data_IF_556852161823
#
_entry.id   IF_556852161823
#
_cell.length_a   1.000
_cell.length_b   1.000
_cell.length_c   1.000
_cell.angle_alpha   90.00
_cell.angle_beta   90.00
_cell.angle_gamma   90.00
#
_symmetry.space_group_name_H-M   'P 1'
#
loop_
_entity.id
_entity.type
_entity.pdbx_description
1 polymer ?
#
# COMPACT_ATOMS: atom_id res chain seq x y z
N UNK A 1 -2.52 -6.71 -5.41
CA UNK A 1 -2.91 -6.37 -3.93
C UNK A 1 -3.65 -6.67 -3.33
N UNK A 2 -5.32 -6.50 -3.99
CA UNK A 2 -6.02 -6.76 -4.08
C UNK A 2 -6.85 -8.06 -3.27
N UNK A 3 -6.05 -9.10 -4.55
CA UNK A 3 -6.55 -10.65 -4.11
C UNK A 3 -5.36 -10.85 -3.45
N UNK A 4 -4.29 -10.48 -3.07
CA UNK A 4 -3.57 -10.78 -1.39
C UNK A 4 -4.49 -10.26 -0.18
N UNK A 5 -5.50 -10.00 -0.36
CA UNK A 5 -5.89 -8.95 1.16
C UNK A 5 -7.24 -9.81 1.18
N UNK A 6 -7.56 -10.48 0.09
CA UNK A 6 -9.07 -11.47 0.02
C UNK A 6 -8.29 -12.62 1.32
N UNK A 7 -7.05 -12.82 1.25
CA UNK A 7 -6.82 -14.35 1.89
C UNK A 7 -5.36 -13.45 3.49
N UNK A 8 -6.12 -13.92 4.58
CA UNK A 8 -5.64 -13.74 6.14
C UNK A 8 -5.62 -12.25 6.03
N UNK A 9 -5.91 -11.19 5.21
CA UNK A 9 -6.48 -9.88 5.91
C UNK A 9 -7.27 -10.08 7.53
N UNK A 10 -7.03 -9.07 8.71
CA UNK A 10 -7.85 -8.99 9.98
C UNK A 10 -9.02 -8.43 9.62
N UNK A 11 -10.23 -9.52 9.59
CA UNK A 11 -11.35 -8.79 9.41
C UNK A 11 -12.17 -8.46 10.65
N UNK A 12 -12.01 -6.96 11.01
CA UNK A 12 -12.24 -6.38 12.16
C UNK A 12 -13.50 -5.47 11.82
N UNK A 13 -14.55 -5.38 12.45
CA UNK A 13 -15.78 -4.51 12.17
C UNK A 13 -15.18 -2.80 12.92
N UNK A 14 -14.48 -2.91 13.52
CA UNK A 14 -13.25 -1.72 13.80
C UNK A 14 -12.15 -1.10 12.62
N UNK A 15 -12.32 -2.05 11.59
CA UNK A 15 -11.31 -1.50 10.61
C UNK A 15 -11.63 -1.09 9.68
N UNK A 16 -10.77 0.25 8.90
CA UNK A 16 -11.40 1.41 7.86
C UNK A 16 -10.06 1.17 6.70
N UNK A 17 -10.45 0.86 5.70
CA UNK A 17 -9.58 0.40 4.62
C UNK A 17 -9.70 1.55 3.90
N UNK A 18 -8.47 2.72 3.67
CA UNK A 18 -8.27 3.46 2.57
C UNK A 18 -7.24 3.35 1.37
N UNK A 19 -8.10 3.33 0.17
CA UNK A 19 -7.39 2.88 -0.90
C UNK A 19 -6.78 3.97 -1.50
N UNK A 20 -5.35 4.24 -2.18
CA UNK A 20 -5.37 4.85 -2.60
C UNK A 20 -5.40 4.53 -4.16
N UNK A 21 -5.55 4.92 -5.13
CA UNK A 21 -5.35 4.29 -6.93
C UNK A 21 -5.17 5.46 -7.37
N UNK A 22 -4.38 4.88 -8.32
CA UNK A 22 -3.33 6.05 -9.45
C UNK A 22 -4.41 6.42 -10.44
N UNK A 23 -4.37 7.82 -11.28
CA UNK A 23 -5.18 8.29 -12.28
C UNK A 23 -4.88 7.23 -13.28
N UNK A 24 -5.80 7.05 -13.98
CA UNK A 24 -5.74 6.23 -15.19
C UNK A 24 -5.87 4.52 -14.76
N UNK A 25 -6.11 4.14 -14.07
CA UNK A 25 -6.15 2.97 -13.85
C UNK A 25 -7.43 2.25 -13.60
N UNK A 26 -8.83 2.36 -14.62
CA UNK A 26 -9.57 2.26 -14.31
C UNK A 26 -10.25 0.90 -13.73
N UNK A 27 -8.94 -0.34 -14.40
CA UNK A 27 -9.44 -1.57 -13.87
C UNK A 27 -9.21 -1.69 -12.23
N UNK A 28 -8.08 -1.47 -11.63
CA UNK A 28 -7.97 -1.35 -10.45
C UNK A 28 -9.04 -1.07 -9.41
N UNK A 29 -9.50 0.31 -10.15
CA UNK A 29 -11.29 0.35 -9.52
C UNK A 29 -12.44 -0.48 -9.50
N UNK A 30 -12.50 -1.00 -10.93
CA UNK A 30 -13.66 -1.80 -10.92
C UNK A 30 -12.83 -3.59 -10.21
N UNK A 31 -12.03 -3.37 -9.80
CA UNK A 31 -11.48 -4.87 -8.99
C UNK A 31 -12.15 -4.48 -7.43
N UNK A 32 -11.56 -3.29 -7.46
CA UNK A 32 -12.02 -2.65 -6.01
C UNK A 32 -13.61 -2.71 -5.21
N UNK A 33 -14.20 -2.29 -6.72
CA UNK A 33 -15.41 -2.26 -6.10
C UNK A 33 -16.32 -4.06 -6.44
N UNK A 34 -15.64 -4.86 -7.11
CA UNK A 34 -16.15 -6.13 -6.86
C UNK A 34 -15.67 -6.20 -5.84
N UNK A 35 -14.66 -6.21 -5.32
CA UNK A 35 -13.75 -6.85 -3.96
C UNK A 35 -14.54 -6.15 -2.29
N UNK A 36 -14.85 -5.19 -2.32
CA UNK A 36 -15.99 -4.50 -1.28
C UNK A 36 -17.33 -4.84 -1.15
N UNK A 37 -17.84 -5.68 -2.65
CA UNK A 37 -19.08 -6.26 -2.93
C UNK A 37 -19.27 -7.43 -2.62
N UNK A 38 -18.10 -8.45 -2.42
CA UNK A 38 -17.86 -9.47 -2.18
C UNK A 38 -17.59 -10.08 -0.82
N UNK A 39 -16.91 -8.76 0.06
CA UNK A 39 -16.66 -8.62 1.37
C UNK A 39 -17.42 -8.87 2.29
N UNK A 40 -19.10 -7.53 1.64
CA UNK A 40 -20.18 -7.05 2.34
C UNK A 40 -21.09 -8.47 1.99
N UNK A 41 -21.23 -9.38 1.26
CA UNK A 41 -21.68 -10.31 0.63
C UNK A 41 -21.21 -11.75 1.62
N UNK A 42 -20.16 -11.78 1.62
CA UNK A 42 -19.84 -12.57 2.26
C UNK A 42 -19.53 -12.84 4.16
N UNK A 43 -19.50 -11.48 4.62
CA UNK A 43 -19.14 -11.35 6.06
C UNK A 43 -20.36 -10.73 6.39
N UNK A 44 -21.23 -9.62 5.64
CA UNK A 44 -22.26 -8.66 6.10
C UNK A 44 -21.56 -7.56 6.62
N UNK A 45 -22.68 -6.17 6.41
CA UNK A 45 -22.43 -5.57 6.27
C UNK A 45 -21.50 -4.62 7.57
N UNK A 46 -21.91 -5.15 8.57
CA UNK A 46 -21.10 -5.14 10.41
C UNK A 46 -19.60 -5.16 10.58
N UNK A 47 -19.38 -6.44 10.14
CA UNK A 47 -18.51 -6.98 9.87
C UNK A 47 -17.20 -6.85 9.39
N UNK A 48 -17.89 -5.91 7.79
CA UNK A 48 -16.83 -5.62 6.39
C UNK A 48 -15.97 -4.69 6.73
N UNK A 49 -16.52 -3.54 8.12
CA UNK A 49 -15.98 -2.74 8.41
C UNK A 49 -16.22 -0.98 7.34
N UNK A 50 -15.13 -0.35 7.39
CA UNK A 50 -15.57 1.07 6.12
C UNK A 50 -14.31 1.57 5.96
N UNK A 51 -15.12 1.72 4.11
CA UNK A 51 -13.56 1.70 3.23
C UNK A 51 -13.84 2.99 2.69
N UNK A 52 -13.13 4.04 2.31
CA UNK A 52 -12.69 4.91 1.02
C UNK A 52 -11.52 4.92 0.00
N UNK A 53 -12.03 5.99 -1.16
CA UNK A 53 -11.11 5.47 -2.38
C UNK A 53 -11.32 6.57 -2.38
N UNK A 54 -9.94 7.40 -2.89
CA UNK A 54 -8.83 8.57 -3.59
C UNK A 54 -8.33 8.11 -4.62
N UNK A 55 -8.39 8.84 -5.55
CA UNK A 55 -8.03 8.75 -6.63
C UNK A 55 -6.47 10.15 -6.88
N UNK A 56 -5.40 9.44 -6.77
CA UNK A 56 -4.12 10.06 -6.45
C UNK A 56 -3.98 10.30 -8.19
N UNK A 57 -2.67 11.34 -8.57
CA UNK A 57 -2.52 11.52 -9.86
C UNK A 57 -1.50 11.27 -9.57
N UNK A 58 -0.81 9.87 -11.04
CA UNK A 58 0.74 8.99 -11.35
C UNK A 58 1.77 9.77 -10.94
N UNK A 59 2.34 9.11 -9.99
CA UNK A 59 3.78 9.80 -9.82
C UNK A 59 4.53 10.17 -11.10
N UNK A 60 4.67 9.46 -12.27
CA UNK A 60 4.79 9.51 -13.15
C UNK A 60 4.01 8.91 -14.20
N UNK A 61 3.89 9.39 -15.73
CA UNK A 61 3.68 9.48 -16.44
C UNK A 61 4.03 8.47 -17.70
N UNK A 62 3.35 7.30 -18.76
CA UNK A 62 4.11 6.93 -19.31
C UNK A 62 4.67 7.61 -20.30
N UNK A 63 6.13 7.25 -21.00
CA UNK A 63 7.04 8.63 -21.80
C UNK A 63 7.21 9.48 -20.90
N UNK A 64 7.35 9.73 -19.83
CA UNK A 64 7.64 11.02 -19.11
C UNK A 64 9.56 11.40 -19.24
N UNK A 65 10.26 12.14 -19.61
CA UNK A 65 11.21 12.36 -19.34
C UNK A 65 11.92 12.12 -17.65
N UNK A 66 13.13 12.00 -17.20
CA UNK A 66 13.32 12.22 -15.74
C UNK A 66 13.56 12.84 -15.69
N UNK A 67 13.73 14.20 -16.50
CA UNK A 67 13.79 15.30 -15.82
C UNK A 67 12.65 16.44 -14.99
N UNK A 68 11.46 15.30 -15.86
CA UNK A 68 10.06 16.11 -15.35
C UNK A 68 9.46 15.38 -13.93
N UNK A 69 9.76 13.93 -13.89
CA UNK A 69 9.77 13.26 -12.78
C UNK A 69 9.33 14.00 -10.93
N UNK A 70 10.57 14.36 -10.90
CA UNK A 70 10.58 14.94 -9.42
C UNK A 70 9.16 16.40 -8.90
N UNK A 71 8.93 16.70 -10.50
CA UNK A 71 7.81 17.63 -10.25
C UNK A 71 6.01 16.92 -9.77
N UNK A 72 5.96 16.13 -10.57
CA UNK A 72 5.00 15.33 -10.94
C UNK A 72 5.05 14.25 -9.36
N UNK A 73 6.26 13.84 -9.01
CA UNK A 73 6.31 13.20 -7.47
C UNK A 73 5.85 14.25 -6.71
N UNK A 74 6.45 15.64 -6.60
CA UNK A 74 6.10 16.59 -5.79
C UNK A 74 4.81 16.71 -5.33
N UNK A 75 3.70 16.52 -6.63
CA UNK A 75 2.53 16.85 -6.41
C UNK A 75 2.08 15.60 -6.08
N UNK A 76 2.19 14.24 -6.37
CA UNK A 76 1.73 13.47 -5.64
C UNK A 76 1.69 13.26 -4.43
N UNK A 77 2.83 13.99 -3.55
CA UNK A 77 3.30 14.11 -2.23
C UNK A 77 2.38 15.27 -1.67
N UNK A 78 2.33 16.09 -2.39
CA UNK A 78 0.96 17.21 -1.59
C UNK A 78 -0.28 16.40 -1.55
N UNK A 79 -0.54 15.73 -2.31
CA UNK A 79 -2.07 15.20 -2.34
C UNK A 79 -2.12 13.81 -1.55
N UNK A 80 -1.28 13.26 -1.33
CA UNK A 80 -1.14 11.75 -0.63
C UNK A 80 -0.50 12.17 1.33
N UNK A 81 0.10 13.97 1.60
CA UNK A 81 0.18 13.91 2.88
C UNK A 81 -1.61 14.75 3.42
N UNK A 82 -2.10 15.08 3.16
CA UNK A 82 -3.53 15.25 3.41
C UNK A 82 -4.38 14.11 4.15
N UNK A 83 -4.21 13.24 3.09
CA UNK A 83 -4.46 11.85 3.23
C UNK A 83 -4.11 10.70 4.35
N UNK A 84 -2.65 10.97 4.29
CA UNK A 84 -2.43 10.07 5.52
C UNK A 84 -2.27 10.97 6.71
N UNK A 85 -2.51 12.57 6.85
CA UNK A 85 -2.85 13.47 8.25
C UNK A 85 -4.55 13.23 8.64
N UNK A 86 -5.50 12.73 7.58
CA UNK A 86 -7.18 12.93 7.91
C UNK A 86 -7.37 11.50 7.84
N UNK A 87 -8.17 11.79 9.10
CA UNK A 87 -9.08 10.05 10.09
C UNK A 87 -10.28 10.59 9.51
N UNK A 88 -11.10 9.30 9.13
CA UNK A 88 -12.74 8.94 8.99
C UNK A 88 -13.03 8.78 10.45
N UNK A 89 -12.24 9.03 12.09
CA UNK A 89 -12.51 8.74 13.11
C UNK A 89 -12.64 10.30 13.39
N UNK A 90 -13.95 10.71 13.69
CA UNK A 90 -14.19 11.69 15.02
C UNK A 90 -14.35 11.13 16.21
N UNK A 91 -13.76 11.06 16.98
CA UNK A 91 -13.62 10.66 18.40
C UNK A 91 -12.33 10.51 19.24
N UNK A 92 -12.91 9.35 20.60
CA UNK A 92 -11.89 9.38 21.60
C UNK A 92 -10.87 9.08 21.49
N UNK A 93 -10.94 7.92 19.89
CA UNK A 93 -9.61 7.22 19.55
C UNK A 93 -8.16 8.15 18.72
N UNK A 94 -7.93 8.78 19.53
CA UNK A 94 -6.75 9.57 19.21
C UNK A 94 -5.68 8.96 18.29
N UNK A 95 -5.36 7.47 18.34
CA UNK A 95 -4.17 7.02 18.02
C UNK A 95 -4.87 5.89 16.63
N UNK A 96 -6.22 6.65 16.06
CA UNK A 96 -6.75 6.21 15.05
C UNK A 96 -6.90 6.80 14.07
N UNK A 97 -6.00 8.32 14.59
CA UNK A 97 -5.44 9.54 13.39
C UNK A 97 -5.18 9.05 12.47
N UNK A 98 -4.22 8.30 12.63
CA UNK A 98 -3.04 7.96 11.77
C UNK A 98 -3.13 6.62 11.23
N UNK A 99 -2.29 6.18 9.92
CA UNK A 99 -2.96 4.51 9.35
C UNK A 99 -2.12 3.69 10.33
N UNK A 100 -2.34 2.77 10.78
CA UNK A 100 -1.56 1.25 11.66
C UNK A 100 -0.49 0.78 10.58
N UNK A 101 -1.35 0.52 9.05
CA UNK A 101 -0.21 -0.34 8.39
C UNK A 101 -0.07 1.12 6.80
N UNK A 102 0.72 0.86 6.34
CA UNK A 102 0.73 0.95 4.21
C UNK A 102 0.88 0.05 4.08
N UNK A 103 -0.02 -0.06 2.96
CA UNK A 103 0.74 -1.70 2.56
C UNK A 103 0.52 -1.42 0.63
N UNK A 104 1.54 -2.12 0.18
CA UNK A 104 1.67 -1.52 -1.32
C UNK A 104 2.78 -2.40 -2.44
N UNK A 105 2.16 -2.48 -3.30
CA UNK A 105 2.99 -3.04 -4.35
C UNK A 105 3.25 -2.67 -5.50
N UNK A 106 3.19 -0.96 -5.29
CA UNK A 106 2.83 -0.38 -6.55
C UNK A 106 4.52 0.16 -6.77
N UNK A 107 5.20 0.55 -8.05
CA UNK A 107 6.54 0.78 -8.37
C UNK A 107 6.67 2.31 -8.55
N UNK A 108 5.75 3.08 -8.43
CA UNK A 108 6.04 4.70 -8.51
C UNK A 108 5.19 5.40 -7.33
N UNK A 109 3.63 5.30 -7.35
CA UNK A 109 3.16 5.71 -6.38
C UNK A 109 3.32 5.21 -5.18
N UNK A 110 3.26 4.28 -4.43
CA UNK A 110 3.39 2.99 -3.58
C UNK A 110 4.76 3.67 -2.82
N UNK A 111 6.21 3.90 -4.05
CA UNK A 111 7.14 4.49 -3.43
C UNK A 111 7.18 6.09 -3.00
N UNK A 112 6.14 6.91 -3.41
CA UNK A 112 6.11 8.11 -2.96
C UNK A 112 5.59 8.08 -1.51
N UNK A 113 4.53 7.19 -1.49
CA UNK A 113 3.54 6.94 -0.10
C UNK A 113 4.76 6.66 0.84
N UNK A 114 5.61 5.87 0.80
CA UNK A 114 6.43 5.17 1.76
C UNK A 114 8.03 6.64 1.97
N UNK A 115 8.08 7.36 0.78
CA UNK A 115 8.92 8.31 0.87
C UNK A 115 7.98 9.31 2.34
N UNK A 116 6.67 9.64 1.64
CA UNK A 116 5.91 10.87 2.90
C UNK A 116 5.89 9.97 4.09
N UNK A 117 5.42 9.11 4.38
CA UNK A 117 5.44 7.90 5.91
C UNK A 117 6.54 8.64 6.48
N UNK A 118 7.89 8.11 5.84
CA UNK A 118 9.35 7.94 6.30
C UNK A 118 9.68 9.78 6.76
N UNK A 119 9.40 10.94 5.70
CA UNK A 119 9.59 12.16 6.15
C UNK A 119 8.79 12.39 7.44
N UNK A 120 7.27 11.80 7.44
CA UNK A 120 6.43 12.37 8.81
C UNK A 120 6.99 11.69 9.64
N UNK A 121 7.69 10.68 9.58
CA UNK A 121 7.97 10.09 11.36
C UNK A 121 9.65 11.02 11.57
N UNK A 122 9.98 11.71 10.38
CA UNK A 122 11.29 12.27 10.41
C UNK A 122 11.57 13.38 11.08
N UNK A 123 9.96 14.02 10.66
CA UNK A 123 9.89 15.34 11.53
C UNK A 123 8.81 15.27 12.78
N UNK A 124 8.64 13.80 13.25
CA UNK A 124 7.74 13.68 14.47
C UNK A 124 6.67 13.95 14.36
N UNK A 125 6.40 14.06 12.95
CA UNK A 125 4.64 15.09 12.78
C UNK A 125 3.48 13.56 12.96
N UNK A 126 4.17 12.51 12.38
CA UNK A 126 3.79 11.26 13.13
C UNK A 126 3.90 10.45 14.13
N UNK A 127 4.04 9.33 15.11
CA UNK A 127 4.82 8.67 15.61
C UNK A 127 5.08 7.93 15.06
N UNK A 128 6.57 6.77 15.72
CA UNK A 128 7.08 5.66 14.79
C UNK A 128 6.05 4.22 15.12
N UNK A 129 5.66 4.13 15.71
CA UNK A 129 4.77 3.08 15.72
C UNK A 129 3.66 3.20 15.02
N UNK A 130 3.08 4.41 14.24
CA UNK A 130 2.37 4.53 13.09
C UNK A 130 2.80 4.12 11.72
N UNK A 131 1.78 4.37 11.09
CA UNK A 131 2.20 4.05 9.22
C UNK A 131 3.14 2.68 9.36
N UNK A 132 3.27 1.68 9.66
CA UNK A 132 3.70 0.93 8.96
C UNK A 132 3.90 0.48 7.63
N UNK A 133 4.98 0.72 6.86
CA UNK A 133 5.07 0.57 5.68
C UNK A 133 5.93 -1.19 5.06
N UNK A 134 4.80 -1.34 4.39
CA UNK A 134 4.92 -2.99 4.15
C UNK A 134 4.75 -3.29 2.27
N UNK A 135 6.38 -3.41 2.24
CA UNK A 135 5.97 -3.20 0.70
C UNK A 135 6.02 -5.01 -0.09
N UNK A 136 5.31 -5.26 -0.69
CA UNK A 136 5.35 -6.60 -1.82
C UNK A 136 5.49 -6.83 -3.21
N UNK A 137 6.32 -7.23 -3.30
CA UNK A 137 6.75 -7.84 -4.36
C UNK A 137 6.45 -9.18 -5.11
N UNK A 138 5.50 -9.04 -5.83
CA UNK A 138 4.62 -10.04 -6.30
C UNK A 138 5.29 -11.00 -7.64
N UNK A 139 4.73 -12.11 -7.48
CA UNK A 139 4.96 -13.07 -8.69
C UNK A 139 5.89 -12.58 -10.04
N UNK A 140 5.24 -11.63 -10.47
CA UNK A 140 5.68 -10.86 -11.49
C UNK A 140 6.92 -10.60 -11.71
N UNK A 141 7.65 -11.12 -10.77
CA UNK A 141 9.41 -10.53 -11.17
C UNK A 141 9.87 -12.41 -10.38
N UNK A 142 10.06 -13.09 -11.40
CA UNK A 142 11.09 -14.36 -10.95
C UNK A 142 12.13 -14.68 -11.33
N UNK A 143 13.04 -13.04 -11.45
CA UNK A 143 14.81 -13.70 -11.86
C UNK A 143 15.23 -13.02 -10.63
N UNK A 144 14.90 -11.33 -10.75
CA UNK A 144 15.37 -10.38 -9.93
C UNK A 144 13.91 -9.29 -9.15
N UNK A 145 14.44 -8.50 -8.22
CA UNK A 145 13.69 -7.50 -7.40
C UNK A 145 13.48 -6.10 -8.54
N UNK A 146 11.95 -5.84 -8.15
CA UNK A 146 11.88 -4.41 -9.24
C UNK A 146 12.62 -3.42 -8.94
N UNK A 147 12.53 -2.78 -10.01
CA UNK A 147 13.34 -1.41 -9.48
C UNK A 147 13.08 -0.28 -7.78
N UNK A 148 11.72 -0.89 -7.86
CA UNK A 148 10.90 -0.31 -6.33
C UNK A 148 11.44 -0.77 -5.28
N UNK A 149 11.93 -2.36 -5.24
CA UNK A 149 11.72 -3.13 -4.42
C UNK A 149 13.24 -3.09 -3.74
N UNK A 150 14.35 -3.00 -5.55
CA UNK A 150 15.59 -2.65 -5.40
C UNK A 150 15.84 -1.34 -4.28
N UNK A 151 15.04 -0.89 -4.93
CA UNK A 151 15.21 0.96 -4.46
C UNK A 151 14.70 0.78 -2.37
N UNK A 152 13.50 0.26 -1.68
CA UNK A 152 13.48 -0.41 -0.85
C UNK A 152 14.17 -1.06 0.19
N UNK A 153 14.73 -1.59 -0.56
CA UNK A 153 15.86 -2.68 -0.32
C UNK A 153 17.16 -2.01 -0.06
N UNK A 154 17.40 -0.94 -0.80
CA UNK A 154 18.96 -0.03 -0.80
C UNK A 154 18.44 1.25 0.53
N UNK A 155 17.03 2.02 0.65
CA UNK A 155 16.85 2.86 1.49
C UNK A 155 16.36 2.42 2.77
N UNK A 156 15.96 1.55 2.72
CA UNK A 156 15.45 1.05 4.24
C UNK A 156 14.18 2.11 4.90
N UNK A 157 13.41 2.80 3.52
CA UNK A 157 12.41 3.27 3.77
C UNK A 157 10.96 2.78 4.16
N UNK A 158 11.19 1.18 4.10
CA UNK A 158 9.99 0.51 4.49
C UNK A 158 10.08 -0.36 4.82
N UNK A 159 9.50 -0.56 6.29
CA UNK A 159 9.71 -0.91 7.60
C UNK A 159 10.01 -2.49 7.39
N UNK A 160 9.03 -3.12 6.52
CA UNK A 160 9.01 -4.64 5.59
C UNK A 160 8.84 -4.78 4.45
N UNK A 161 10.11 -5.38 3.69
CA UNK A 161 9.83 -5.69 2.73
C UNK A 161 9.42 -7.09 2.20
N UNK A 162 8.28 -7.77 1.70
CA UNK A 162 8.30 -9.06 1.19
C UNK A 162 8.38 -9.28 -0.14
N UNK A 163 9.17 -10.44 -0.52
CA UNK A 163 9.31 -11.32 -2.24
C UNK A 163 8.23 -12.46 -1.76
N UNK A 164 7.65 -12.24 -2.60
CA UNK A 164 6.90 -14.15 -3.02
C UNK A 164 7.38 -14.84 -3.42
N UNK A 165 8.25 -15.02 -4.92
CA UNK A 165 9.18 -15.52 -5.06
C UNK A 165 10.56 -15.90 -4.00
N UNK A 166 10.28 -17.24 -3.42
CA UNK A 166 11.66 -18.10 -2.68
C UNK A 166 13.03 -17.67 -3.19
N UNK A 167 13.03 -18.10 -4.55
CA UNK A 167 14.73 -17.97 -5.36
C UNK A 167 14.86 -16.31 -4.83
N UNK A 168 13.82 -15.43 -5.59
CA UNK A 168 14.52 -14.01 -5.17
C UNK A 168 14.56 -13.32 -3.80
N UNK A 169 13.93 -14.20 -2.85
CA UNK A 169 13.95 -13.88 -1.26
C UNK A 169 15.02 -14.05 -0.97
N UNK A 170 15.37 -15.42 -1.15
CA UNK A 170 16.97 -16.02 -0.84
C UNK A 170 17.99 -14.93 -1.63
N UNK A 171 18.10 -15.07 -3.02
CA UNK A 171 19.29 -13.53 -3.56
C UNK A 171 19.29 -12.82 -2.69
N UNK A 172 18.37 -11.73 -2.12
CA UNK A 172 18.37 -10.83 -1.47
C UNK A 172 18.56 -10.71 -0.41
N UNK A 173 18.37 -11.94 0.83
CA UNK A 173 18.19 -11.37 1.99
C UNK A 173 16.44 -11.22 2.61
N UNK A 174 15.78 -10.91 1.95
CA UNK A 174 14.66 -10.76 2.30
C UNK A 174 13.44 -11.78 2.43
N UNK A 175 12.44 -11.22 3.57
CA UNK A 175 11.63 -12.56 3.86
C UNK A 175 10.45 -12.79 2.77
N UNK A 176 10.77 -14.23 2.53
CA UNK A 176 9.38 -14.77 1.77
C UNK A 176 8.16 -14.77 2.39
N UNK A 177 7.69 -14.25 1.63
CA UNK A 177 5.79 -14.35 2.09
C UNK A 177 5.01 -15.39 1.33
N UNK A 178 5.88 -15.99 0.41
CA UNK A 178 4.74 -17.09 -0.42
C UNK A 178 3.85 -17.18 -0.88
N UNK A 179 3.06 -17.73 -1.21
CA UNK A 179 1.34 -18.11 -1.71
C UNK A 179 0.96 -17.06 -1.22
N UNK A 180 0.24 -15.41 -1.86
CA UNK A 180 -0.49 -14.94 -0.67
C UNK A 180 -1.97 -14.70 -1.34
N UNK A 181 -2.09 -15.67 -2.51
CA UNK A 181 -3.21 -15.54 -3.79
C UNK A 181 -4.14 -16.78 -3.90
N UNK A 182 -3.35 -18.01 -3.69
CA UNK A 182 -4.06 -19.41 -3.49
C UNK A 182 -4.02 -19.58 -1.93
N UNK A 183 -5.65 -19.95 -2.38
CA UNK A 183 -6.01 -20.49 -0.61
C UNK A 183 -6.07 -22.24 -0.48
N UNK A 184 -4.83 -22.07 0.42
CA UNK A 184 -4.45 -23.57 0.72
C UNK A 184 -5.52 -23.91 1.42
N UNK A 185 -6.29 -24.92 0.52
CA UNK A 185 -7.24 -26.06 0.94
C UNK A 185 -6.51 -27.06 1.80
N UNK A 186 -6.04 -26.90 3.00
CA UNK A 186 -5.73 -27.62 4.01
C UNK A 186 -6.69 -27.58 5.52
#
# INVERSE_FOLDING_TARGET
MLAMMEIGFPKAPNMHRRYLISSGDAMSLKHLEAFEKDLREVHGAEQAGTHDTHVVARARKIHQSLLTTPFTALLSVLQIFPLLLSSPFTGVRKRQQFPDVVLTNGPATGFIVALVVYLLKMFYVIPEDTAQVLFIESWARIRTLSLTAKLFHRTGIADLLLVQHEQVAKAYGVTNAGCMVVRSNS
#
